data_IF_034184074474
#
_entry.id   IF_034184074474
#
_cell.length_a   1.000
_cell.length_b   1.000
_cell.length_c   1.000
_cell.angle_alpha   90.00
_cell.angle_beta   90.00
_cell.angle_gamma   90.00
#
_symmetry.space_group_name_H-M   'P 1'
#
loop_
_entity.id
_entity.type
_entity.pdbx_description
1 polymer ?
#
# COMPACT_ATOMS: atom_id res chain seq x y z
N UNK A 1 1.35 -1.59 22.22
CA UNK A 1 2.62 -1.47 21.68
C UNK A 1 2.67 -2.25 20.03
N UNK A 2 1.78 -3.49 20.15
CA UNK A 2 2.09 -3.82 19.16
C UNK A 2 0.76 -3.53 18.20
N UNK A 3 0.15 -2.63 18.49
CA UNK A 3 -0.41 -2.15 17.51
C UNK A 3 -0.49 -1.16 16.72
N UNK A 4 0.57 0.14 17.22
CA UNK A 4 1.19 1.07 16.43
C UNK A 4 1.82 0.57 15.58
N UNK A 5 2.94 -0.52 15.91
CA UNK A 5 3.64 -1.46 14.66
C UNK A 5 2.85 -1.87 13.16
N UNK A 6 1.79 -2.60 13.72
CA UNK A 6 1.16 -3.02 12.56
C UNK A 6 0.68 -1.86 11.42
N UNK A 7 0.45 -0.71 12.45
CA UNK A 7 -0.10 0.75 11.70
C UNK A 7 0.88 1.25 11.04
N UNK A 8 2.47 1.37 11.41
CA UNK A 8 3.61 1.50 10.77
C UNK A 8 3.66 1.11 9.76
N UNK A 9 3.96 -0.15 9.96
CA UNK A 9 4.00 -1.08 8.54
C UNK A 9 3.00 -0.76 7.46
N UNK A 10 1.89 -1.39 7.40
CA UNK A 10 0.44 -0.54 6.58
C UNK A 10 1.31 0.91 6.00
N UNK A 11 1.33 1.66 6.69
CA UNK A 11 1.91 3.44 6.32
C UNK A 11 2.68 2.90 5.71
N UNK A 12 4.16 2.69 6.16
CA UNK A 12 5.38 2.69 5.03
C UNK A 12 5.10 1.89 3.73
N UNK A 13 4.23 0.38 3.71
CA UNK A 13 4.06 -0.21 2.46
C UNK A 13 3.15 0.61 1.69
N UNK A 14 2.31 1.31 1.97
CA UNK A 14 1.44 2.04 1.20
C UNK A 14 2.56 3.11 0.57
N UNK A 15 3.08 3.81 1.53
CA UNK A 15 4.24 5.02 1.23
C UNK A 15 5.18 4.79 0.18
N UNK A 16 5.89 3.08 0.06
CA UNK A 16 6.87 2.80 -0.69
C UNK A 16 5.95 2.12 -2.13
N UNK A 17 5.15 1.67 -2.16
CA UNK A 17 4.35 1.15 -3.60
C UNK A 17 3.64 2.01 -4.10
N UNK A 18 2.57 2.79 -3.59
CA UNK A 18 1.66 3.60 -3.88
C UNK A 18 2.00 4.97 -3.78
N UNK A 19 2.74 5.58 -2.61
CA UNK A 19 3.25 6.91 -3.19
C UNK A 19 1.70 7.41 -2.48
N UNK A 20 0.87 7.01 -1.80
CA UNK A 20 0.47 7.79 -1.04
C UNK A 20 -0.14 7.20 0.72
N UNK A 21 -0.37 7.66 1.20
CA UNK A 21 -0.78 7.20 2.74
C UNK A 21 -2.06 6.28 2.54
N UNK A 22 -2.25 5.36 3.12
CA UNK A 22 -3.44 4.15 3.44
C UNK A 22 -4.83 5.50 3.63
N UNK A 23 -6.18 4.73 2.61
CA UNK A 23 -7.37 5.19 3.23
C UNK A 23 -7.86 4.24 4.32
N UNK A 24 -8.96 4.99 5.18
CA UNK A 24 -9.27 4.30 6.75
C UNK A 24 -9.42 3.00 6.36
N UNK A 25 -10.23 2.42 5.52
CA UNK A 25 -10.75 1.12 4.93
C UNK A 25 -9.56 0.45 5.18
N UNK A 26 -8.55 0.54 4.18
CA UNK A 26 -6.95 -0.17 3.74
C UNK A 26 -6.17 -0.07 4.68
N UNK A 27 -6.03 1.13 5.44
CA UNK A 27 -5.38 1.17 7.01
C UNK A 27 -6.07 -0.08 7.97
N UNK A 28 -7.50 -0.40 8.30
CA UNK A 28 -7.71 -1.00 9.31
C UNK A 28 -7.95 -2.15 8.72
N UNK A 29 -8.05 -2.81 7.79
CA UNK A 29 -8.05 -3.87 6.73
C UNK A 29 -6.79 -4.80 7.01
N UNK A 30 -5.85 -3.75 6.35
CA UNK A 30 -4.40 -4.27 6.62
C UNK A 30 -3.90 -4.65 7.72
N UNK A 31 -3.85 -3.72 8.82
CA UNK A 31 -3.45 -3.63 10.09
C UNK A 31 -3.99 -4.80 10.58
N UNK A 32 -5.47 -5.08 10.59
CA UNK A 32 -5.65 -6.32 11.31
C UNK A 32 -5.57 -7.54 10.70
N UNK A 33 -5.10 -7.81 10.00
CA UNK A 33 -4.45 -8.80 8.94
C UNK A 33 -2.97 -9.25 9.85
N UNK A 34 -2.51 -7.83 9.83
CA UNK A 34 -0.96 -8.50 10.16
C UNK A 34 -0.62 -8.91 11.77
N UNK A 35 -1.74 -7.61 12.55
CA UNK A 35 -2.23 -8.52 14.09
C UNK A 35 -2.46 -10.02 14.20
N UNK A 36 -3.51 -10.45 13.66
CA UNK A 36 -3.68 -11.49 13.16
C UNK A 36 -2.45 -12.78 12.72
N UNK A 37 -1.41 -12.08 12.04
CA UNK A 37 -0.51 -13.23 11.69
C UNK A 37 -0.47 -13.56 10.58
N UNK A 38 -2.06 -13.40 9.87
CA UNK A 38 -2.97 -13.49 8.94
C UNK A 38 -2.02 -13.47 7.63
N UNK A 39 -1.37 -12.55 7.96
CA UNK A 39 -0.51 -11.45 6.32
C UNK A 39 0.69 -11.34 6.97
N UNK A 40 2.21 -11.43 6.19
CA UNK A 40 2.75 -10.96 6.17
C UNK A 40 3.63 -9.26 5.72
N UNK A 41 4.40 -8.51 6.16
CA UNK A 41 4.59 -7.45 5.72
C UNK A 41 5.22 -7.92 4.22
N UNK A 42 6.08 -8.72 3.84
CA UNK A 42 6.31 -8.95 2.67
C UNK A 42 5.16 -9.27 1.70
N UNK A 43 4.08 -9.89 1.60
CA UNK A 43 3.13 -10.39 1.53
C UNK A 43 2.04 -9.13 0.99
N UNK A 44 2.41 -8.12 2.01
CA UNK A 44 1.54 -6.89 2.02
C UNK A 44 2.05 -6.20 1.02
N UNK A 45 3.38 -6.11 0.48
CA UNK A 45 3.46 -4.96 -0.33
C UNK A 45 3.60 -5.96 -1.61
N UNK A 46 3.57 -6.81 -1.72
CA UNK A 46 3.53 -7.99 -2.92
C UNK A 46 1.91 -8.03 -3.35
N UNK A 47 0.99 -7.45 -2.18
CA UNK A 47 -0.53 -7.15 -3.02
C UNK A 47 -1.11 -5.68 -3.25
N UNK A 48 -0.04 -4.94 -2.68
CA UNK A 48 -0.25 -3.37 -3.02
C UNK A 48 0.71 -3.57 -4.24
N UNK A 49 1.81 -4.30 -4.63
CA UNK A 49 2.17 -4.15 -6.29
C UNK A 49 1.64 -4.09 -7.12
N UNK A 50 0.81 -6.25 -7.22
CA UNK A 50 -0.22 -6.69 -7.60
C UNK A 50 -1.98 -6.11 -7.78
N UNK A 51 -2.05 -4.87 -6.92
CA UNK A 51 -3.37 -3.82 -7.14
C UNK A 51 -3.70 -3.15 -8.69
N UNK A 52 -4.69 -3.42 -8.94
CA UNK A 52 -4.96 -2.21 -9.79
C UNK A 52 -4.70 -0.72 -9.68
N UNK A 53 -4.82 0.04 -8.63
CA UNK A 53 -4.09 0.91 -8.15
C UNK A 53 -2.90 0.90 -8.71
N UNK A 54 -1.58 0.13 -8.51
CA UNK A 54 -0.39 0.59 -8.98
C UNK A 54 -0.33 -0.11 -10.13
N UNK A 55 -1.10 -0.38 -10.98
CA UNK A 55 -1.08 -0.53 -12.25
C UNK A 55 -1.70 0.65 -12.83
N UNK A 56 -2.52 1.23 -11.97
CA UNK A 56 -3.36 2.86 -12.59
C UNK A 56 -2.57 4.25 -12.21
N UNK A 57 -1.51 3.83 -10.87
CA UNK A 57 -0.55 4.91 -11.36
C UNK A 57 0.62 4.70 -11.98
N UNK A 58 0.86 3.53 -12.23
CA UNK A 58 2.16 3.51 -13.12
C UNK A 58 1.44 3.97 -14.80
N UNK A 59 0.04 3.26 -15.30
CA UNK A 59 -0.33 4.11 -16.93
C UNK A 59 -0.31 5.86 -16.25
N UNK A 60 -0.85 6.33 -15.48
CA UNK A 60 -0.85 8.12 -15.13
C UNK A 60 0.67 8.17 -15.35
N UNK A 61 1.31 7.65 -14.57
CA UNK A 61 2.95 8.23 -14.48
C UNK A 61 3.72 8.32 -15.73
N UNK A 62 3.25 7.32 -16.71
CA UNK A 62 3.26 7.11 -18.08
C UNK A 62 3.14 8.00 -18.84
N UNK A 63 1.41 8.29 -18.86
CA UNK A 63 0.42 9.13 -19.65
C UNK A 63 0.88 10.77 -19.33
N UNK A 64 1.38 11.31 -18.01
CA UNK A 64 2.13 12.41 -17.60
C UNK A 64 3.37 12.46 -18.34
N UNK A 65 4.22 11.46 -18.17
CA UNK A 65 5.60 11.77 -19.09
C UNK A 65 5.84 11.95 -20.08
N UNK A 66 4.54 11.15 -21.27
CA UNK A 66 4.35 11.46 -22.64
C UNK A 66 3.82 12.85 -22.94
N UNK A 67 2.93 13.11 -22.13
CA UNK A 67 2.45 14.53 -22.20
C UNK A 67 2.45 15.75 -21.80
N UNK A 68 4.30 15.62 -21.15
CA UNK A 68 5.13 16.98 -21.15
C UNK A 68 4.45 17.82 -20.17
N UNK A 69 3.10 17.46 -19.17
CA UNK A 69 2.75 18.47 -18.13
C UNK A 69 3.67 18.39 -16.41
#
# INVERSE_FOLDING_TARGET
>A
MEEEESGNIVTKAYKAILNRPPDEEGFEYFTNQLKQKKLLEKELKVLLVKSDEYKINLENLFTNIINNQ
#
